data_IF_502740175265
#
_entry.id   IF_502740175265
#
_cell.length_a   1.000
_cell.length_b   1.000
_cell.length_c   1.000
_cell.angle_alpha   90.00
_cell.angle_beta   90.00
_cell.angle_gamma   90.00
#
_symmetry.space_group_name_H-M   'P 1'
#
loop_
_entity.id
_entity.type
_entity.pdbx_description
1 polymer ?
#
# COMPACT_ATOMS: atom_id res chain seq x y z
N UNK A 1 -11.03 -6.78 -12.09
CA UNK A 1 -10.95 -7.52 -10.41
C UNK A 1 -9.88 -6.85 -9.81
N UNK A 2 -10.46 -6.53 -8.64
CA UNK A 2 -8.69 -6.10 -7.63
C UNK A 2 -8.90 -6.43 -6.43
N UNK A 3 -8.53 -5.93 -5.38
CA UNK A 3 -7.93 -5.99 -3.87
C UNK A 3 -8.48 -4.67 -3.99
N UNK A 4 -9.41 -4.65 -3.20
CA UNK A 4 -9.77 -2.73 -2.84
C UNK A 4 -9.86 -3.25 -1.18
N UNK A 5 -9.39 -1.77 -0.50
CA UNK A 5 -9.00 -1.98 0.99
C UNK A 5 -9.80 -0.62 1.49
N UNK A 6 -10.28 -1.17 2.69
CA UNK A 6 -11.32 0.38 3.15
C UNK A 6 -10.30 -0.13 4.41
N UNK A 7 -10.43 1.61 4.99
CA UNK A 7 -10.41 1.86 6.65
C UNK A 7 -11.74 2.48 7.00
N UNK A 8 -11.95 1.27 7.90
CA UNK A 8 -13.33 1.74 8.57
C UNK A 8 -12.73 2.11 10.21
N UNK A 9 -13.92 3.01 10.85
CA UNK A 9 -13.25 3.46 12.29
C UNK A 9 -14.53 4.38 12.93
N UNK A 10 -14.38 3.93 14.46
CA UNK A 10 -15.58 4.07 15.13
C UNK A 10 -15.44 5.91 14.78
N UNK A 11 -17.44 6.13 14.30
CA UNK A 11 -18.18 7.36 14.41
C UNK A 11 -18.06 7.53 13.21
N UNK A 12 -16.92 6.90 12.19
CA UNK A 12 -16.99 7.16 10.27
C UNK A 12 -18.48 7.95 10.17
N UNK A 13 -18.51 9.07 9.39
CA UNK A 13 -19.77 10.05 9.13
C UNK A 13 -19.84 9.07 8.00
N UNK A 14 -21.38 9.27 7.25
CA UNK A 14 -21.71 9.10 6.05
C UNK A 14 -20.67 9.98 4.72
N UNK A 15 -20.45 11.07 4.92
CA UNK A 15 -19.82 11.56 4.36
C UNK A 15 -17.92 11.01 4.18
N UNK A 16 -17.31 10.61 5.21
CA UNK A 16 -16.13 10.06 5.67
C UNK A 16 -16.22 8.39 4.30
N UNK A 17 -17.35 7.69 4.64
CA UNK A 17 -17.43 6.50 4.42
C UNK A 17 -17.55 6.85 2.85
N UNK A 18 -18.39 7.56 1.95
CA UNK A 18 -18.61 8.24 0.68
C UNK A 18 -17.64 8.29 0.33
N UNK A 19 -16.57 9.21 0.75
CA UNK A 19 -15.43 9.68 0.04
C UNK A 19 -14.54 8.21 -0.03
N UNK A 20 -14.91 7.26 0.34
CA UNK A 20 -14.21 5.91 0.29
C UNK A 20 -14.26 5.30 -1.45
N UNK A 21 -15.80 5.53 -1.89
CA UNK A 21 -16.06 5.04 -2.85
C UNK A 21 -15.48 6.04 -4.53
N UNK A 22 -14.53 6.17 -4.17
CA UNK A 22 -13.56 6.79 -5.83
C UNK A 22 -13.71 5.97 -7.10
N UNK A 23 -14.36 5.01 -7.42
CA UNK A 23 -14.36 4.44 -8.95
C UNK A 23 -13.59 3.91 -9.21
N UNK A 24 -12.05 3.26 -8.36
CA UNK A 24 -11.10 3.01 -8.75
C UNK A 24 -9.75 3.35 -8.67
N UNK A 25 -9.63 4.46 -7.77
CA UNK A 25 -8.68 5.59 -8.23
C UNK A 25 -7.43 4.85 -7.17
N UNK A 26 -6.11 4.60 -7.55
CA UNK A 26 -5.10 4.09 -6.91
C UNK A 26 -4.31 5.21 -6.17
N UNK A 27 -4.61 6.24 -5.43
CA UNK A 27 -4.02 7.94 -5.25
C UNK A 27 -4.85 7.99 -3.96
N UNK A 28 -6.33 7.15 -3.37
CA UNK A 28 -7.15 7.80 -2.28
C UNK A 28 -6.96 7.31 -1.34
N UNK A 29 -5.55 7.24 -0.83
CA UNK A 29 -4.86 6.29 0.27
C UNK A 29 -5.47 7.28 1.56
N UNK A 30 -5.52 8.81 1.05
CA UNK A 30 -5.98 10.00 2.12
C UNK A 30 -7.04 9.91 2.82
N UNK A 31 -8.07 9.17 2.37
CA UNK A 31 -9.43 8.43 2.53
C UNK A 31 -10.11 7.14 3.25
N UNK A 32 -8.71 6.65 3.28
CA UNK A 32 -8.63 5.18 2.96
C UNK A 32 -9.14 4.13 2.59
N UNK A 33 -8.68 4.51 1.06
CA UNK A 33 -8.61 3.45 0.32
C UNK A 33 -8.17 3.33 -0.58
N UNK A 34 -7.41 1.85 -0.40
CA UNK A 34 -6.49 1.25 -1.30
C UNK A 34 -6.69 0.79 -2.68
N UNK A 35 -6.47 0.86 -3.45
CA UNK A 35 -7.14 -0.48 -5.04
C UNK A 35 -5.72 -1.20 -5.46
N UNK A 36 -5.53 -2.07 -5.58
CA UNK A 36 -4.71 -3.03 -6.50
C UNK A 36 -5.36 -3.88 -7.68
N UNK A 37 -5.08 -3.48 -8.67
CA UNK A 37 -5.63 -4.62 -9.92
C UNK A 37 -4.70 -6.20 -9.84
N UNK A 38 -5.97 -7.22 -10.04
CA UNK A 38 -5.19 -7.99 -10.07
C UNK A 38 -4.78 -8.69 -11.59
N UNK A 39 -3.39 -8.10 -11.83
CA UNK A 39 -2.63 -8.14 -12.95
C UNK A 39 -1.14 -8.74 -12.89
N UNK A 40 -1.13 -9.37 -11.79
CA UNK A 40 0.00 -10.87 -11.70
C UNK A 40 0.70 -9.96 -10.32
N UNK A 41 1.39 -11.10 -9.73
CA UNK A 41 1.96 -10.31 -8.43
C UNK A 41 3.22 -9.89 -8.84
N UNK A 42 3.79 -8.76 -7.72
CA UNK A 42 3.55 -8.78 -6.48
C UNK A 42 2.11 -7.55 -5.77
N UNK A 43 2.02 -8.10 -4.95
CA UNK A 43 0.98 -7.50 -4.45
C UNK A 43 1.70 -6.35 -3.39
N UNK A 44 1.49 -5.13 -3.39
CA UNK A 44 1.78 -4.05 -1.75
C UNK A 44 1.31 -4.32 -0.96
N UNK A 45 -0.46 -4.53 -1.26
CA UNK A 45 -1.40 -4.63 -0.40
C UNK A 45 -1.28 -5.99 0.55
N UNK A 46 -0.27 -7.04 0.05
CA UNK A 46 0.03 -8.37 0.74
C UNK A 46 1.48 -8.01 1.72
N UNK A 47 2.25 -7.05 1.08
CA UNK A 47 3.54 -6.70 1.72
C UNK A 47 2.96 -5.48 3.34
N UNK A 48 1.75 -4.44 2.70
CA UNK A 48 1.33 -3.67 4.02
C UNK A 48 0.85 -4.79 4.96
N UNK A 49 0.02 -5.62 4.67
CA UNK A 49 -1.22 -6.24 5.57
C UNK A 49 -0.64 -7.72 5.45
N UNK A 50 -0.41 -8.24 6.81
CA UNK A 50 -0.15 -9.54 6.68
C UNK A 50 -0.98 -9.89 7.06
N UNK A 51 -1.14 -11.92 6.96
CA UNK A 51 -2.24 -13.09 6.62
C UNK A 51 -3.40 -12.67 7.92
N UNK A 52 -3.47 -12.55 9.43
CA UNK A 52 -4.57 -12.05 9.73
C UNK A 52 -5.43 -10.98 9.31
N UNK A 53 -5.16 -10.41 8.36
CA UNK A 53 -6.21 -9.15 7.79
C UNK A 53 -6.95 -9.77 6.59
N UNK A 54 -6.45 -10.96 6.07
CA UNK A 54 -6.91 -11.69 4.88
C UNK A 54 -7.68 -12.83 5.73
N UNK A 55 -8.09 -13.06 6.86
CA UNK A 55 -8.47 -14.14 7.49
C UNK A 55 -9.33 -13.78 8.38
N UNK A 56 -9.94 -12.80 8.28
CA UNK A 56 -10.76 -11.79 9.57
C UNK A 56 -11.79 -13.07 10.21
N UNK A 57 -12.17 -12.85 11.20
CA UNK A 57 -13.57 -13.53 11.79
C UNK A 57 -15.34 -13.12 11.00
N UNK A 58 -16.17 -13.64 11.47
CA UNK A 58 -17.51 -12.98 11.22
C UNK A 58 -17.71 -12.35 12.21
N UNK A 59 -17.04 -11.89 13.03
CA UNK A 59 -17.38 -10.69 14.49
C UNK A 59 -16.59 -9.41 13.45
N UNK A 60 -15.41 -9.58 13.61
CA UNK A 60 -14.47 -8.49 12.81
C UNK A 60 -14.95 -7.98 11.39
N UNK A 61 -15.77 -8.67 10.69
CA UNK A 61 -16.15 -8.37 9.42
C UNK A 61 -17.89 -7.43 9.97
N UNK A 62 -18.29 -8.05 10.68
CA UNK A 62 -19.09 -7.22 10.86
C UNK A 62 -19.20 -5.92 12.03
N UNK A 63 -17.75 -5.68 12.74
CA UNK A 63 -17.36 -4.61 13.03
C UNK A 63 -16.57 -3.65 11.95
N UNK A 64 -16.57 -4.22 10.87
CA UNK A 64 -16.68 -3.42 9.39
C UNK A 64 -14.48 -3.85 9.24
N UNK A 65 -14.17 -4.61 9.75
CA UNK A 65 -12.92 -5.36 9.34
C UNK A 65 -12.15 -5.65 10.58
N UNK A 66 -10.46 -6.05 10.37
CA UNK A 66 -10.06 -6.01 11.76
C UNK A 66 -9.09 -4.80 12.51
N UNK A 67 -8.94 -4.54 13.60
CA UNK A 67 -8.65 -3.63 13.92
C UNK A 67 -7.04 -3.67 13.75
N UNK A 68 -6.59 -2.09 13.15
CA UNK A 68 -5.46 -1.84 12.57
C UNK A 68 -3.99 -1.92 13.76
N UNK A 69 -3.05 -2.69 13.88
CA UNK A 69 -2.29 -2.55 14.01
C UNK A 69 -1.09 -1.91 13.70
N UNK A 70 -1.10 -0.11 14.56
CA UNK A 70 -0.73 0.94 13.77
C UNK A 70 1.05 0.68 13.93
N UNK A 71 1.61 -0.16 14.88
CA UNK A 71 2.82 0.03 14.67
C UNK A 71 3.50 -1.25 13.86
N UNK A 72 2.49 -2.31 13.77
CA UNK A 72 2.78 -3.56 12.26
C UNK A 72 2.58 -2.59 11.01
N UNK A 73 1.47 -1.47 10.87
CA UNK A 73 1.29 -0.91 9.60
C UNK A 73 2.90 0.20 8.94
N UNK A 74 3.30 0.48 10.05
CA UNK A 74 4.50 1.90 9.93
C UNK A 74 5.70 0.74 9.97
N UNK A 75 6.15 -0.65 10.51
CA UNK A 75 7.13 -1.12 10.36
C UNK A 75 6.83 -1.81 8.46
N UNK A 76 6.03 -2.16 8.13
CA UNK A 76 5.73 -2.64 6.96
C UNK A 76 5.57 -1.96 5.97
N UNK A 77 5.48 -0.27 6.21
CA UNK A 77 5.01 0.87 5.13
C UNK A 77 6.30 0.95 4.09
N UNK A 78 7.23 0.84 4.78
CA UNK A 78 8.74 0.90 3.96
C UNK A 78 8.41 -0.30 2.53
N UNK A 79 7.89 -1.27 3.47
CA UNK A 79 8.25 -2.74 2.01
C UNK A 79 6.78 -2.64 1.37
N UNK A 80 6.10 -1.94 1.37
CA UNK A 80 4.66 -1.58 0.71
C UNK A 80 5.21 -0.71 -0.55
N UNK A 81 5.70 0.31 -0.07
CA UNK A 81 5.82 1.22 -0.99
C UNK A 81 6.91 0.56 -1.90
N UNK A 82 8.16 -0.06 -1.87
CA UNK A 82 8.98 -0.63 -2.57
C UNK A 82 8.59 -1.69 -3.64
N UNK A 83 7.48 -2.86 -2.43
CA UNK A 83 6.97 -3.29 -3.77
C UNK A 83 6.07 -2.83 -4.34
N UNK A 84 4.93 -1.78 -4.36
CA UNK A 84 4.58 -0.95 -5.17
C UNK A 84 5.51 -0.25 -6.04
N UNK A 85 6.39 0.18 -5.87
CA UNK A 85 7.20 0.47 -7.01
C UNK A 85 7.67 -0.50 -7.83
N UNK A 86 8.21 -1.35 -7.38
CA UNK A 86 8.29 -2.70 -8.06
C UNK A 86 7.42 -3.20 -9.06
N UNK A 87 6.48 -3.68 -8.60
CA UNK A 87 5.06 -4.01 -9.27
C UNK A 87 4.91 -2.82 -10.86
N UNK A 88 5.19 -1.72 -10.02
CA UNK A 88 5.00 -0.49 -11.46
C UNK A 88 5.53 -0.71 -11.90
N UNK A 89 7.16 -0.95 -11.88
CA UNK A 89 8.21 -1.20 -12.76
C UNK A 89 7.70 -2.33 -13.76
N UNK A 90 8.08 -3.53 -13.02
CA UNK A 90 7.58 -4.45 -13.96
C UNK A 90 6.43 -5.16 -14.80
N UNK A 91 5.43 -4.49 -13.98
CA UNK A 91 4.12 -4.66 -15.07
C UNK A 91 3.93 -3.55 -15.86
N UNK A 92 4.04 -2.41 -16.08
CA UNK A 92 4.15 -0.99 -16.91
C UNK A 92 4.99 -0.54 -17.86
N UNK A 93 6.09 -1.63 -17.62
CA UNK A 93 7.62 -1.11 -18.48
C UNK A 93 7.47 -0.38 -19.25
N UNK A 94 9.07 0.90 -18.76
CA UNK A 94 9.07 2.11 -19.38
C UNK A 94 8.09 2.79 -20.32
N UNK A 95 6.85 3.29 -19.63
CA UNK A 95 6.30 4.57 -20.40
C UNK A 95 4.83 4.16 -21.07
N UNK A 96 3.86 3.26 -20.26
CA UNK A 96 2.52 3.32 -20.58
C UNK A 96 1.41 3.95 -19.91
N UNK A 97 1.79 4.17 -18.65
CA UNK A 97 1.00 5.95 -17.70
C UNK A 97 1.51 7.07 -17.79
N UNK A 98 0.24 7.81 -17.82
CA UNK A 98 0.55 9.08 -18.31
C UNK A 98 1.27 9.72 -16.66
N UNK A 99 1.50 8.84 -15.88
CA UNK A 99 1.94 9.38 -14.40
C UNK A 99 3.62 9.53 -14.14
N UNK A 100 4.31 8.63 -15.64
CA UNK A 100 5.67 8.29 -15.79
C UNK A 100 6.40 9.75 -15.46
N UNK A 101 6.20 10.98 -15.03
CA UNK A 101 6.99 11.82 -15.17
C UNK A 101 8.00 12.25 -14.54
N UNK A 102 8.10 11.63 -13.30
CA UNK A 102 8.96 11.89 -12.20
C UNK A 102 9.76 10.42 -11.54
N UNK A 103 9.05 9.42 -12.06
CA UNK A 103 9.86 7.96 -11.96
C UNK A 103 11.26 8.12 -12.05
N UNK A 104 11.75 8.77 -13.11
CA UNK A 104 13.00 8.51 -13.96
C UNK A 104 14.30 8.44 -12.17
N UNK A 105 14.21 9.41 -11.67
CA UNK A 105 15.43 8.99 -10.75
C UNK A 105 15.47 8.20 -9.65
N UNK A 106 14.09 8.29 -8.99
CA UNK A 106 13.55 6.95 -8.35
C UNK A 106 14.44 5.15 -8.89
N UNK A 107 13.44 5.38 -9.94
CA UNK A 107 13.84 4.00 -10.81
C UNK A 107 15.09 4.32 -11.08
N UNK A 108 15.44 5.03 -11.30
CA UNK A 108 17.08 4.91 -11.85
C UNK A 108 17.91 4.39 -10.70
N UNK A 109 17.70 4.93 -9.46
CA UNK A 109 18.24 4.47 -8.26
C UNK A 109 17.51 3.04 -7.57
N UNK A 110 16.90 2.17 -7.81
CA UNK A 110 15.90 1.18 -7.56
C UNK A 110 16.05 0.52 -9.03
N UNK A 111 16.30 0.64 -10.00
CA UNK A 111 16.66 0.01 -11.03
C UNK A 111 17.80 -0.87 -11.09
N UNK A 112 18.67 -1.04 -10.65
CA UNK A 112 19.75 -1.99 -10.04
C UNK A 112 19.33 -2.49 -9.00
N UNK A 113 18.44 -1.49 -8.04
CA UNK A 113 17.60 -3.13 -6.70
C UNK A 113 16.97 -3.85 -8.14
N UNK A 114 16.39 -3.82 -9.13
CA UNK A 114 15.38 -4.20 -9.73
C UNK A 114 15.85 -5.37 -10.69
N UNK A 115 17.28 -5.24 -11.50
CA UNK A 115 17.83 -5.71 -12.04
C UNK A 115 18.22 -6.89 -11.71
N UNK A 116 18.73 -6.89 -10.32
CA UNK A 116 18.81 -8.32 -9.62
C UNK A 116 17.75 -9.29 -9.71
N UNK A 117 16.36 -8.59 -9.58
CA UNK A 117 15.20 -9.62 -9.65
C UNK A 117 14.46 -9.69 -10.99
N UNK A 118 14.76 -9.43 -12.18
CA UNK A 118 14.46 -9.21 -13.09
C UNK A 118 14.10 -11.08 -13.90
N UNK A 119 14.39 -12.21 -13.39
CA UNK A 119 14.27 -13.40 -13.35
C UNK A 119 12.97 -14.15 -13.10
N UNK A 120 12.29 -13.71 -12.53
CA UNK A 120 10.50 -14.04 -12.28
C UNK A 120 9.66 -12.85 -11.65
N UNK A 121 8.34 -13.17 -12.52
CA UNK A 121 7.30 -12.69 -11.79
C UNK A 121 7.06 -13.54 -10.07
N UNK A 122 7.70 -13.45 -9.37
CA UNK A 122 8.39 -13.98 -8.06
C UNK A 122 6.56 -13.55 -6.96
N UNK A 123 6.15 -14.41 -6.09
CA UNK A 123 5.46 -13.94 -5.32
C UNK A 123 5.38 -12.92 -4.47
N UNK A 124 4.98 -12.11 -3.52
CA UNK A 124 5.24 -10.60 -2.80
C UNK A 124 6.46 -11.04 -1.91
N UNK A 125 6.07 -12.37 -0.78
CA UNK A 125 6.91 -13.03 0.18
C UNK A 125 8.38 -13.04 -0.83
N UNK A 126 8.67 -13.25 -2.27
CA UNK A 126 10.17 -13.84 -2.47
C UNK A 126 10.48 -12.14 -2.61
N UNK A 127 9.96 -11.17 -2.90
CA UNK A 127 10.30 -10.02 -2.97
C UNK A 127 10.58 -9.38 -2.06
N UNK A 128 9.77 -9.03 -0.94
CA UNK A 128 10.03 -8.55 0.47
C UNK A 128 11.18 -9.85 1.53
N UNK A 129 11.65 -10.43 0.89
CA UNK A 129 13.13 -11.43 1.09
C UNK A 129 13.93 -11.08 0.71
N UNK A 130 13.72 -10.51 -0.59
CA UNK A 130 15.31 -9.41 -1.21
C UNK A 130 15.39 -8.17 -1.25
N UNK A 131 14.58 -7.42 0.03
CA UNK A 131 14.17 -6.53 0.40
C UNK A 131 15.51 -5.90 1.24
N UNK A 132 16.63 -5.51 0.80
CA UNK A 132 17.72 -4.92 1.76
C UNK A 132 17.69 -4.07 3.07
N UNK A 133 18.22 -3.67 3.74
CA UNK A 133 17.86 -2.29 5.23
C UNK A 133 18.13 -1.18 4.84
N UNK A 134 18.83 -1.18 3.40
CA UNK A 134 19.73 -0.05 2.95
C UNK A 134 18.57 0.67 1.94
N UNK A 135 17.85 -0.34 1.14
CA UNK A 135 16.82 0.02 0.26
C UNK A 135 15.21 0.61 1.31
N UNK A 136 15.41 -0.12 2.44
CA UNK A 136 14.27 0.31 3.05
C UNK A 136 14.77 1.59 3.99
N UNK A 137 15.72 2.42 4.49
CA UNK A 137 16.42 3.17 4.56
C UNK A 137 16.24 4.53 3.84
N UNK A 138 16.51 4.12 2.34
CA UNK A 138 15.88 4.97 0.98
C UNK A 138 14.93 5.32 0.85
N UNK A 139 14.30 4.67 0.98
CA UNK A 139 12.91 4.56 0.78
C UNK A 139 12.11 5.07 1.84
N UNK A 140 12.34 5.23 2.83
CA UNK A 140 11.66 6.00 4.38
C UNK A 140 12.18 7.47 4.06
N UNK A 141 13.67 7.60 3.49
CA UNK A 141 13.76 9.37 3.50
C UNK A 141 12.73 9.83 2.76
N UNK A 142 12.72 8.58 1.44
CA UNK A 142 11.70 9.65 -0.04
C UNK A 142 10.26 9.49 0.62
N UNK A 143 9.76 9.06 1.86
CA UNK A 143 8.36 8.97 2.54
C UNK A 143 8.30 10.24 2.98
N UNK A 144 9.08 10.64 3.84
CA UNK A 144 9.23 11.51 4.96
C UNK A 144 9.10 12.81 4.29
N UNK A 145 10.01 12.86 2.62
CA UNK A 145 10.46 13.92 1.94
C UNK A 145 9.22 13.89 0.97
N UNK A 146 7.99 12.94 0.70
CA UNK A 146 7.09 12.95 0.21
C UNK A 146 7.24 13.14 -1.37
N UNK A 147 8.21 12.26 -1.65
CA UNK A 147 9.24 12.28 -2.81
C UNK A 147 8.64 10.73 -3.39
N UNK A 148 7.54 10.46 -3.53
CA UNK A 148 7.17 9.45 -4.21
C UNK A 148 5.71 9.46 -5.54
N UNK A 149 5.93 8.71 -6.36
CA UNK A 149 4.24 9.04 -6.99
C UNK A 149 3.09 8.46 -6.12
N UNK A 150 2.15 9.25 -6.94
CA UNK A 150 1.11 9.20 -6.12
C UNK A 150 0.19 7.69 -5.81
N UNK A 151 0.70 6.87 -6.34
CA UNK A 151 -0.16 5.50 -5.93
C UNK A 151 1.02 4.78 -4.92
N UNK A 152 1.86 5.08 -4.80
CA UNK A 152 2.76 4.57 -3.94
C UNK A 152 2.84 5.45 -2.45
N UNK A 153 2.61 6.68 -2.20
CA UNK A 153 2.02 8.16 -1.66
C UNK A 153 0.39 6.97 -0.89
N UNK A 154 -0.32 6.63 -1.49
CA UNK A 154 -1.65 6.25 -1.23
C UNK A 154 -1.22 5.10 -0.02
N UNK A 155 -0.47 4.51 -0.33
CA UNK A 155 -0.10 3.44 1.21
C UNK A 155 0.35 4.56 2.84
N UNK A 156 1.16 5.33 2.17
CA UNK A 156 1.15 6.46 3.25
C UNK A 156 0.47 7.15 3.92
N UNK A 157 -0.37 8.23 3.35
CA UNK A 157 -1.72 8.42 3.16
C UNK A 157 -2.45 7.55 4.60
N UNK A 158 -2.77 5.98 3.56
CA UNK A 158 -3.56 5.52 4.52
C UNK A 158 -2.79 4.96 5.71
N UNK A 159 -1.67 5.09 5.55
CA UNK A 159 -1.03 4.18 7.58
C UNK A 159 -1.28 5.57 8.32
N UNK A 160 -0.91 6.84 7.43
CA UNK A 160 -1.18 7.83 8.40
C UNK A 160 -2.07 8.25 8.92
N UNK A 161 -3.46 7.84 7.99
CA UNK A 161 -4.65 8.27 8.20
C UNK A 161 -5.14 7.52 9.55
N UNK A 162 -4.89 5.94 9.25
CA UNK A 162 -4.65 5.37 10.52
C UNK A 162 -4.23 5.36 11.60
N UNK A 163 -2.98 5.82 11.85
CA UNK A 163 -2.37 6.77 12.55
C UNK A 163 -2.83 7.61 13.58
N UNK A 164 -3.29 8.69 12.76
CA UNK A 164 -3.94 10.24 13.18
C UNK A 164 -5.70 9.10 13.71
N UNK A 165 -6.36 8.61 13.06
CA UNK A 165 -7.41 7.62 13.74
C UNK A 165 -7.08 6.92 15.24
N UNK A 166 -6.42 6.57 15.44
CA UNK A 166 -5.86 5.67 16.41
C UNK A 166 -5.55 6.11 17.61
N UNK A 167 -5.37 7.68 16.92
CA UNK A 167 -4.49 9.01 18.00
C UNK A 167 -6.09 9.64 18.82
N UNK A 168 -6.95 9.76 18.07
CA UNK A 168 -8.05 10.43 18.44
C UNK A 168 -9.29 9.22 19.09
N UNK A 169 -8.71 7.87 19.26
CA UNK A 169 -9.63 7.08 20.05
C UNK A 169 -10.69 6.61 18.90
N UNK A 170 -10.92 6.48 17.43
CA UNK A 170 -11.71 6.22 17.00
C UNK A 170 -11.26 4.85 16.54
N UNK A 171 -10.17 3.67 16.91
CA UNK A 171 -10.55 2.29 16.63
C UNK A 171 -10.43 1.77 15.24
N UNK A 172 -9.62 2.55 14.22
CA UNK A 172 -9.40 2.39 12.95
C UNK A 172 -9.72 0.79 12.60
N UNK A 173 -10.34 0.07 11.57
CA UNK A 173 -10.10 -1.09 11.30
C UNK A 173 -9.59 -1.53 9.40
N UNK A 174 -9.04 -2.63 9.18
CA UNK A 174 -8.83 -2.23 8.00
C UNK A 174 -9.57 -3.67 7.29
N UNK A 175 -10.86 -3.44 6.45
CA UNK A 175 -11.76 -4.48 5.99
C UNK A 175 -10.78 -4.55 3.86
N UNK A 176 -10.64 -5.51 3.85
CA UNK A 176 -10.07 -6.01 2.79
C UNK A 176 -11.26 -6.61 1.68
N UNK A 177 -11.31 -6.17 0.17
CA UNK A 177 -12.43 -7.20 -0.42
C UNK A 177 -11.61 -7.38 -1.67
N UNK A 178 -12.10 -8.51 -1.87
CA UNK A 178 -11.28 -9.26 -3.06
C UNK A 178 -11.75 -10.29 -3.96
#
# INVERSE_FOLDING_TARGET
MGIDVYLKWDNQTEAENQAQYTGFSTVAGSVGYLREAYHGSPYATHALFPRPYWEITEEESEAGGKLADIAELKDRLAQAVLVATFRNHVLYEQGTDPSYAEIGDIAGKLAKVFADMDNGRGQTDDVIARITPEQVAQVEVLIEARKLPGYALAFVDFVRLAEKLAAEGRNPRVYISY
#
